data_IF_770286450520
#
_entry.id   IF_770286450520
#
_cell.length_a   1.000
_cell.length_b   1.000
_cell.length_c   1.000
_cell.angle_alpha   90.00
_cell.angle_beta   90.00
_cell.angle_gamma   90.00
#
_symmetry.space_group_name_H-M   'P 1'
#
loop_
_entity.id
_entity.type
_entity.pdbx_description
1 polymer ?
#
# COMPACT_ATOMS: atom_id res chain seq x y z
N UNK A 1 5.73 -34.33 15.77
CA UNK A 1 5.52 -33.92 15.27
C UNK A 1 5.78 -32.85 14.08
N UNK A 2 6.11 -33.85 12.86
CA UNK A 2 6.20 -33.05 11.61
C UNK A 2 5.13 -31.65 11.73
N UNK A 3 5.70 -29.90 11.70
CA UNK A 3 4.35 -29.31 11.58
C UNK A 3 4.81 -29.35 10.42
N UNK A 4 3.19 -29.60 9.65
CA UNK A 4 2.76 -29.21 8.19
C UNK A 4 2.36 -28.00 7.91
N UNK A 5 3.47 -27.51 7.61
CA UNK A 5 3.44 -26.06 6.55
C UNK A 5 2.55 -26.68 5.57
N UNK A 6 1.21 -26.13 5.90
CA UNK A 6 0.14 -25.60 4.37
C UNK A 6 0.41 -24.66 3.59
N UNK A 7 1.00 -25.46 2.88
CA UNK A 7 1.45 -24.43 1.56
C UNK A 7 0.21 -24.38 1.22
N UNK A 8 -0.56 -23.15 1.23
CA UNK A 8 -1.18 -22.78 0.91
C UNK A 8 -1.64 -22.79 -0.86
N UNK A 9 -2.77 -23.50 -1.50
CA UNK A 9 -2.33 -23.71 -2.83
C UNK A 9 -2.68 -22.54 -3.35
N UNK A 10 -1.37 -22.55 -4.44
CA UNK A 10 -1.31 -21.42 -5.19
C UNK A 10 -2.40 -20.86 -5.95
N UNK A 11 -3.99 -20.11 -5.38
CA UNK A 11 -4.76 -19.23 -6.37
C UNK A 11 -3.76 -18.71 -7.44
N UNK A 12 -4.35 -19.26 -8.72
CA UNK A 12 -3.54 -18.42 -9.90
C UNK A 12 -4.74 -17.32 -10.40
N UNK A 13 -5.15 -17.06 -8.90
CA UNK A 13 -6.00 -15.44 -8.98
C UNK A 13 -5.31 -14.65 -9.72
N UNK A 14 -6.81 -14.14 -10.88
CA UNK A 14 -6.04 -12.20 -11.19
C UNK A 14 -7.40 -11.48 -11.56
N UNK A 15 -7.55 -10.51 -11.18
CA UNK A 15 -8.33 -9.88 -11.56
C UNK A 15 -9.28 -9.96 -12.86
N UNK A 16 -10.22 -9.76 -12.54
CA UNK A 16 -11.46 -9.67 -13.45
C UNK A 16 -12.73 -8.60 -13.00
N UNK A 17 -13.37 -8.43 -14.06
CA UNK A 17 -14.35 -7.01 -14.19
C UNK A 17 -15.73 -7.48 -12.61
N UNK A 18 -15.97 -8.88 -12.33
CA UNK A 18 -16.98 -9.51 -11.63
C UNK A 18 -15.74 -10.17 -10.28
N UNK A 19 -14.60 -9.87 -10.30
CA UNK A 19 -13.79 -10.21 -9.22
C UNK A 19 -12.41 -9.34 -9.11
N UNK A 20 -12.71 -8.66 -8.40
CA UNK A 20 -11.96 -7.30 -7.61
C UNK A 20 -11.03 -7.29 -6.33
N UNK A 21 -9.98 -6.92 -6.71
CA UNK A 21 -9.43 -6.86 -5.47
C UNK A 21 -9.32 -6.40 -4.17
N UNK A 22 -10.45 -5.18 -4.49
CA UNK A 22 -11.22 -4.37 -3.55
C UNK A 22 -12.23 -5.54 -2.68
N UNK A 23 -12.99 -6.53 -3.33
CA UNK A 23 -13.77 -7.34 -2.39
C UNK A 23 -13.30 -8.45 -2.57
N UNK A 24 -11.94 -8.76 -2.88
CA UNK A 24 -11.08 -9.97 -2.12
C UNK A 24 -10.81 -9.65 -1.15
N UNK A 25 -9.90 -8.19 -0.51
CA UNK A 25 -9.71 -7.62 0.73
C UNK A 25 -10.59 -7.78 1.57
N UNK A 26 -11.67 -7.26 1.26
CA UNK A 26 -12.72 -7.76 2.53
C UNK A 26 -13.35 -6.02 2.13
N UNK A 27 -13.40 -5.08 1.41
CA UNK A 27 -13.93 -3.95 0.92
C UNK A 27 -13.40 -3.05 1.80
N UNK A 28 -14.17 -1.27 2.12
CA UNK A 28 -13.25 -0.60 2.66
C UNK A 28 -12.77 -0.30 4.06
N UNK A 29 -13.06 -1.22 4.86
CA UNK A 29 -12.53 -1.32 6.45
C UNK A 29 -10.98 -2.04 6.47
N UNK A 30 -10.87 -2.86 5.42
CA UNK A 30 -9.74 -4.02 5.46
C UNK A 30 -8.82 -3.15 4.69
N UNK A 31 -9.29 -1.91 3.66
CA UNK A 31 -8.59 -1.19 2.63
C UNK A 31 -7.86 -0.59 3.47
N UNK A 32 -8.66 0.14 4.08
CA UNK A 32 -7.92 1.16 5.55
C UNK A 32 -7.23 0.53 6.46
N UNK A 33 -7.40 -0.40 7.26
CA UNK A 33 -6.86 -1.10 7.70
C UNK A 33 -5.44 -1.79 7.35
N UNK A 34 -5.15 -1.98 5.89
CA UNK A 34 -3.94 -2.42 4.82
C UNK A 34 -3.49 -0.89 5.49
N UNK A 35 -3.77 0.11 4.91
CA UNK A 35 -2.93 1.67 4.78
C UNK A 35 -3.05 1.93 6.23
N UNK A 36 -3.14 1.83 7.30
CA UNK A 36 -2.92 1.73 8.56
C UNK A 36 -1.81 1.45 8.69
N UNK A 37 -1.63 0.07 8.59
CA UNK A 37 -0.75 -1.32 8.59
C UNK A 37 0.84 -0.76 7.91
N UNK A 38 0.49 -0.04 6.72
CA UNK A 38 1.58 -0.05 5.94
C UNK A 38 2.59 1.36 6.62
N UNK A 39 1.22 2.23 7.61
CA UNK A 39 2.05 3.68 8.09
C UNK A 39 3.15 3.34 9.59
N UNK A 40 2.36 1.92 10.09
CA UNK A 40 2.90 1.14 11.16
C UNK A 40 3.89 0.76 11.02
N UNK A 41 4.29 -0.18 9.85
CA UNK A 41 5.12 -0.36 9.63
C UNK A 41 6.71 0.36 9.01
N UNK A 42 6.01 1.47 9.08
CA UNK A 42 6.79 3.10 8.32
C UNK A 42 7.39 3.59 9.42
N UNK A 43 6.34 3.58 10.72
CA UNK A 43 7.06 4.59 11.88
C UNK A 43 7.62 3.48 12.45
N UNK A 44 7.43 2.33 12.16
CA UNK A 44 8.37 1.57 12.91
C UNK A 44 9.74 1.31 12.70
N UNK A 45 10.17 1.21 11.34
CA UNK A 45 11.12 0.65 10.72
C UNK A 45 11.69 1.38 9.17
N UNK A 46 11.12 2.46 9.39
CA UNK A 46 11.24 3.49 8.13
C UNK A 46 11.39 4.84 9.04
N UNK A 47 12.01 5.58 9.98
CA UNK A 47 11.71 6.69 10.52
C UNK A 47 12.19 7.60 9.33
N UNK A 48 13.21 7.32 8.51
CA UNK A 48 13.73 8.12 7.66
C UNK A 48 12.31 8.58 6.41
N UNK A 49 11.57 7.85 6.15
CA UNK A 49 10.37 7.69 5.19
C UNK A 49 9.35 8.29 5.79
N UNK A 50 9.07 7.88 7.49
CA UNK A 50 8.13 8.91 7.93
C UNK A 50 8.58 10.08 8.12
N UNK A 51 9.44 10.97 8.23
CA UNK A 51 9.86 12.33 8.49
C UNK A 51 9.41 13.05 7.38
N UNK A 52 9.14 12.47 5.99
CA UNK A 52 8.97 12.80 4.84
C UNK A 52 7.39 13.13 4.84
N UNK A 53 6.47 12.62 6.15
CA UNK A 53 5.08 13.16 6.34
C UNK A 53 4.97 13.84 6.98
N UNK A 54 3.82 15.06 7.09
CA UNK A 54 3.41 15.82 8.77
C UNK A 54 3.07 14.35 9.65
N UNK A 55 3.98 14.52 10.47
CA UNK A 55 3.83 13.71 11.89
C UNK A 55 2.75 14.04 12.86
N UNK A 56 2.07 13.22 13.98
CA UNK A 56 1.35 13.98 15.19
C UNK A 56 1.99 14.14 16.33
N UNK A 57 1.50 13.96 17.41
CA UNK A 57 2.33 14.49 18.51
C UNK A 57 3.01 13.46 18.99
N UNK A 58 2.95 12.22 19.11
CA UNK A 58 3.16 10.93 19.27
C UNK A 58 4.69 11.00 17.80
N UNK A 59 4.82 11.67 16.96
CA UNK A 59 6.10 11.12 16.34
C UNK A 59 5.80 10.30 15.02
N UNK A 60 4.57 9.74 15.12
CA UNK A 60 4.00 9.08 13.78
C UNK A 60 3.54 10.03 12.92
N UNK A 61 3.15 9.09 11.41
CA UNK A 61 2.58 9.67 9.84
C UNK A 61 1.06 10.07 10.65
N UNK A 62 0.76 10.72 10.52
CA UNK A 62 -0.74 11.53 10.92
C UNK A 62 -1.69 10.90 10.46
N UNK A 63 -2.79 11.30 11.24
CA UNK A 63 -4.42 10.09 10.51
C UNK A 63 -4.90 10.92 9.50
N UNK A 64 -4.71 11.98 9.09
CA UNK A 64 -5.04 12.62 7.79
C UNK A 64 -4.67 11.60 6.80
N UNK A 65 -3.57 11.66 6.80
CA UNK A 65 -2.30 11.47 5.69
C UNK A 65 -2.73 9.96 5.76
N UNK A 66 -2.93 9.07 6.62
CA UNK A 66 -3.32 7.41 6.64
C UNK A 66 -4.63 7.53 6.12
N UNK A 67 -5.53 8.24 6.32
CA UNK A 67 -7.14 8.51 5.78
C UNK A 67 -6.72 8.61 4.15
N UNK A 68 -5.80 9.30 3.90
CA UNK A 68 -5.62 9.66 2.41
C UNK A 68 -5.08 8.62 1.92
N UNK A 69 -4.35 8.38 2.22
CA UNK A 69 -4.06 6.78 1.40
C UNK A 69 -5.09 5.78 1.11
N UNK A 70 -5.66 5.73 2.45
CA UNK A 70 -6.64 4.69 2.52
C UNK A 70 -7.67 4.85 1.31
N UNK A 71 -8.29 6.11 1.47
CA UNK A 71 -9.17 6.31 0.46
C UNK A 71 -8.54 6.25 -1.28
N UNK A 72 -7.51 6.53 -1.00
CA UNK A 72 -6.58 6.08 -2.21
C UNK A 72 -6.64 4.85 -2.62
N UNK A 73 -6.43 3.91 -2.24
CA UNK A 73 -6.07 2.62 -2.34
C UNK A 73 -7.80 1.77 -2.80
N UNK A 74 -8.85 2.02 -1.81
CA UNK A 74 -10.45 1.91 -2.13
C UNK A 74 -10.74 1.80 -3.53
N UNK A 75 -10.20 3.31 -4.28
CA UNK A 75 -10.76 3.50 -5.91
C UNK A 75 -9.75 3.09 -6.41
N UNK A 76 -8.27 2.70 -6.39
CA UNK A 76 -7.39 2.23 -7.17
C UNK A 76 -7.30 0.85 -7.15
N UNK A 77 -7.97 -0.06 -6.18
CA UNK A 77 -8.32 -1.52 -6.17
C UNK A 77 -9.61 -1.89 -6.90
N UNK A 78 -10.41 -0.78 -6.81
CA UNK A 78 -11.54 -1.30 -8.09
C UNK A 78 -13.00 -0.53 -7.22
N UNK A 79 -12.73 -0.18 -6.04
CA UNK A 79 -13.72 0.34 -4.94
C UNK A 79 -14.47 1.79 -5.26
N UNK A 80 -14.88 2.39 -4.77
CA UNK A 80 -15.67 3.57 -4.65
C UNK A 80 -14.63 4.79 -4.72
N UNK A 81 -14.99 5.70 -5.62
CA UNK A 81 -14.05 6.99 -5.82
C UNK A 81 -13.92 7.79 -5.00
N UNK A 82 -13.90 7.44 -3.38
CA UNK A 82 -13.86 8.81 -2.34
C UNK A 82 -12.57 9.73 -2.29
N UNK A 83 -11.24 9.53 -3.11
CA UNK A 83 -10.45 9.94 -2.97
C UNK A 83 -10.47 10.19 -4.02
N UNK A 84 -11.17 10.39 -5.60
CA UNK A 84 -11.53 11.33 -6.50
C UNK A 84 -12.20 12.30 -6.18
N UNK A 85 -13.51 12.26 -5.37
CA UNK A 85 -14.69 12.95 -5.08
C UNK A 85 -13.97 14.23 -4.08
N UNK A 86 -13.32 13.76 -3.47
CA UNK A 86 -12.55 14.52 -2.07
C UNK A 86 -11.32 15.45 -2.75
N UNK A 87 -10.55 14.92 -3.32
CA UNK A 87 -8.67 15.37 -3.57
C UNK A 87 -9.09 15.49 -5.21
N UNK A 88 -9.51 15.36 -6.09
CA UNK A 88 -9.21 15.40 -7.49
C UNK A 88 -8.40 13.94 -7.88
N UNK A 89 -8.12 14.06 -9.08
CA UNK A 89 -7.44 13.23 -10.00
C UNK A 89 -6.14 12.62 -9.29
N UNK A 90 -5.52 11.76 -9.02
CA UNK A 90 -4.65 11.56 -8.43
C UNK A 90 -3.06 12.10 -8.74
N UNK A 91 -2.86 12.31 -10.03
CA UNK A 91 -1.94 12.44 -10.62
C UNK A 91 -0.35 12.36 -9.94
N UNK A 92 -0.31 10.73 -9.62
CA UNK A 92 0.70 10.64 -8.70
C UNK A 92 2.25 10.80 -8.65
N UNK A 93 2.50 10.91 -10.23
CA UNK A 93 3.98 11.74 -10.56
C UNK A 93 3.68 13.17 -10.16
N UNK A 94 3.15 13.98 -10.90
CA UNK A 94 2.91 15.85 -10.71
C UNK A 94 2.94 15.58 -8.46
N UNK A 95 2.41 14.89 -8.06
CA UNK A 95 2.26 15.00 -6.61
C UNK A 95 3.75 14.64 -5.86
N UNK A 96 4.31 13.36 -6.31
CA UNK A 96 5.77 13.01 -5.78
C UNK A 96 6.88 13.79 -6.31
N UNK A 97 6.13 14.74 -7.39
CA UNK A 97 7.55 15.42 -8.36
C UNK A 97 8.14 16.55 -6.82
N UNK A 98 7.85 16.99 -5.72
CA UNK A 98 8.68 17.89 -4.87
C UNK A 98 9.30 17.15 -4.04
N UNK A 99 9.09 15.66 -4.25
CA UNK A 99 10.17 14.94 -3.18
C UNK A 99 11.22 13.99 -4.28
N UNK A 100 12.53 14.39 -3.71
CA UNK A 100 13.66 12.96 -4.50
C UNK A 100 13.18 11.72 -3.93
N UNK A 101 12.63 10.76 -5.20
CA UNK A 101 12.58 9.72 -4.91
C UNK A 101 13.63 9.01 -5.42
N UNK A 102 14.68 8.07 -5.04
CA UNK A 102 15.81 7.30 -5.33
C UNK A 102 15.21 5.57 -5.08
N UNK A 103 15.97 5.06 -5.51
CA UNK A 103 15.91 3.28 -5.11
C UNK A 103 15.86 2.99 -3.49
N UNK A 104 16.68 3.87 -2.92
CA UNK A 104 16.74 3.47 -1.83
C UNK A 104 15.29 4.05 -1.08
N UNK A 105 14.41 5.01 -1.36
CA UNK A 105 12.82 5.55 -0.84
C UNK A 105 12.07 4.06 -1.83
N UNK A 106 12.05 3.88 -2.78
CA UNK A 106 11.68 3.31 -3.55
C UNK A 106 11.23 1.49 -2.48
N UNK A 107 12.00 1.17 -2.31
CA UNK A 107 12.57 -0.23 -1.90
C UNK A 107 12.04 -0.47 -0.30
N UNK A 108 12.41 0.84 0.40
CA UNK A 108 11.51 1.23 1.87
C UNK A 108 10.14 1.00 1.98
N UNK A 109 9.66 2.14 0.46
CA UNK A 109 8.29 2.07 0.56
C UNK A 109 7.70 0.71 0.30
N UNK A 110 8.30 -0.25 -0.28
CA UNK A 110 8.29 -1.58 -0.46
C UNK A 110 8.56 -2.53 0.60
N UNK A 111 8.85 -2.31 1.00
CA UNK A 111 9.07 -3.05 2.68
C UNK A 111 8.35 -2.95 3.75
N UNK A 112 7.45 -1.73 3.71
CA UNK A 112 6.66 -1.35 4.66
C UNK A 112 5.53 -2.08 4.04
N UNK A 113 5.07 -1.84 2.86
CA UNK A 113 3.97 -2.48 2.43
C UNK A 113 3.94 -4.32 2.31
N UNK A 114 5.23 -4.70 2.05
CA UNK A 114 5.49 -6.07 2.19
C UNK A 114 5.00 -6.53 3.63
N UNK A 115 5.52 -5.59 4.57
CA UNK A 115 5.23 -5.98 6.01
C UNK A 115 3.72 -6.01 6.26
N UNK A 116 3.05 -4.91 6.25
CA UNK A 116 1.63 -4.41 5.78
C UNK A 116 0.75 -5.60 5.73
N UNK A 117 0.96 -5.89 4.19
CA UNK A 117 0.66 -7.43 3.96
C UNK A 117 0.86 -8.52 4.48
N UNK A 118 1.68 -8.89 4.89
CA UNK A 118 2.18 -9.81 6.17
C UNK A 118 1.46 -9.65 7.18
N UNK A 119 0.72 -8.53 7.93
CA UNK A 119 0.45 -8.26 8.69
C UNK A 119 -1.13 -8.49 8.62
N UNK A 120 -1.50 -8.02 7.62
CA UNK A 120 -2.90 -8.68 7.43
C UNK A 120 -3.16 -9.85 7.06
N UNK A 121 -2.20 -10.95 6.93
CA UNK A 121 -2.88 -12.44 6.46
C UNK A 121 -2.84 -12.68 4.88
N UNK A 122 -2.49 -11.48 3.70
CA UNK A 122 -2.59 -11.41 2.58
C UNK A 122 -1.87 -12.34 1.79
N UNK A 123 -2.20 -13.33 1.00
CA UNK A 123 -1.59 -14.41 0.64
C UNK A 123 -1.98 -15.14 -0.71
N UNK A 124 -1.52 -15.96 -1.50
CA UNK A 124 -1.99 -16.54 -2.89
C UNK A 124 -2.01 -15.68 -3.87
N UNK A 125 -3.31 -15.77 -4.58
CA UNK A 125 -2.79 -15.33 -5.75
C UNK A 125 -3.29 -13.44 -5.76
N UNK A 126 -3.59 -13.05 -4.81
CA UNK A 126 -4.15 -11.76 -4.13
C UNK A 126 -2.65 -11.31 -3.80
N UNK A 127 -2.31 -11.60 -3.00
CA UNK A 127 -0.57 -10.98 -2.74
C UNK A 127 0.08 -11.29 -4.36
N UNK A 128 0.08 -11.72 -4.73
CA UNK A 128 1.19 -11.70 -5.83
C UNK A 128 0.67 -10.59 -6.41
N UNK A 129 -0.36 -10.24 -6.65
CA UNK A 129 -1.07 -9.53 -7.83
C UNK A 129 -0.75 -8.33 -7.13
N UNK A 130 -0.66 -7.77 -5.75
CA UNK A 130 -0.31 -6.62 -4.65
C UNK A 130 1.19 -6.37 -5.05
N UNK A 131 1.44 -7.26 -5.15
CA UNK A 131 3.24 -7.48 -4.56
C UNK A 131 3.82 -6.53 -6.23
N UNK A 132 3.41 -7.11 -7.27
CA UNK A 132 3.63 -6.76 -8.37
C UNK A 132 3.08 -5.48 -8.83
N UNK A 133 2.16 -4.78 -8.64
CA UNK A 133 0.96 -3.99 -8.96
C UNK A 133 1.96 -2.71 -8.05
N UNK A 134 1.69 -2.93 -6.89
CA UNK A 134 2.67 -1.85 -5.80
C UNK A 134 4.41 -2.16 -6.30
N UNK A 135 5.06 -2.63 -6.51
CA UNK A 135 5.83 -2.02 -7.22
C UNK A 135 5.98 -1.40 -8.69
N UNK A 136 5.50 -1.97 -9.08
CA UNK A 136 5.37 -0.88 -10.57
C UNK A 136 4.59 0.67 -10.29
N UNK A 137 3.52 0.45 -9.59
CA UNK A 137 3.63 1.80 -8.74
C UNK A 137 4.68 2.65 -8.46
N UNK A 138 5.47 2.14 -7.47
CA UNK A 138 6.43 2.69 -6.89
C UNK A 138 7.67 3.13 -7.69
N UNK A 139 7.88 2.07 -8.74
CA UNK A 139 8.85 2.42 -9.41
C UNK A 139 8.67 3.61 -10.78
N UNK A 140 7.24 3.82 -11.20
CA UNK A 140 6.75 4.95 -11.68
C UNK A 140 7.21 6.22 -11.05
N UNK A 141 7.04 6.43 -9.72
CA UNK A 141 7.45 7.37 -8.93
C UNK A 141 8.45 7.78 -8.85
N UNK A 142 9.34 7.31 -9.15
CA UNK A 142 11.14 7.40 -9.22
C UNK A 142 11.64 8.30 -10.13
N UNK A 143 11.91 9.51 -9.32
CA UNK A 143 11.83 10.88 -10.01
C UNK A 143 13.59 11.39 -10.20
N UNK A 144 14.49 10.54 -9.29
CA UNK A 144 16.48 10.99 -9.14
C UNK A 144 16.83 9.77 -9.49
N UNK A 145 18.28 10.04 -9.45
CA UNK A 145 18.91 8.91 -9.62
C UNK A 145 19.63 8.62 -7.98
N UNK A 146 20.27 7.03 -8.06
CA UNK A 146 20.49 6.53 -6.68
C UNK A 146 19.48 5.25 -6.74
#
# INVERSE_FOLDING_TARGET
MPVELKTPPSDDWVPSMDDLPFHRLGGEEEVKALANAFYDAMDADEPALARLHELDAQGRVNAGTRERFGLFLIGWLGGPQHYMERHGHPRLRMRHGHLPVDTGMRDAWLRCMRKALDARGISGGLRRFLDERFANVADFLRNTEG
#
